data_IF_279179405561
#
_entry.id   IF_279179405561
#
_cell.length_a   1.000
_cell.length_b   1.000
_cell.length_c   1.000
_cell.angle_alpha   90.00
_cell.angle_beta   90.00
_cell.angle_gamma   90.00
#
_symmetry.space_group_name_H-M   'P 1'
#
loop_
_entity.id
_entity.type
_entity.pdbx_description
1 polymer ?
#
# COMPACT_ATOMS: atom_id res chain seq x y z
N UNK A 1 51.61 14.60 -8.40
CA UNK A 1 52.41 13.73 -9.16
C UNK A 1 51.59 12.59 -8.87
N UNK A 2 50.36 12.26 -8.28
CA UNK A 2 50.24 11.46 -7.35
C UNK A 2 48.23 11.26 -7.91
N UNK A 3 47.47 11.91 -8.81
CA UNK A 3 45.99 11.83 -8.90
C UNK A 3 46.30 11.03 -10.18
N UNK A 4 47.00 10.98 -11.71
CA UNK A 4 47.06 10.61 -12.92
C UNK A 4 47.39 9.04 -12.74
N UNK A 5 47.46 8.01 -11.32
CA UNK A 5 47.72 6.59 -12.12
C UNK A 5 46.70 6.21 -11.18
N UNK A 6 45.52 6.86 -10.82
CA UNK A 6 43.96 6.08 -10.50
C UNK A 6 43.21 5.77 -11.48
N UNK A 7 43.27 6.87 -12.35
CA UNK A 7 42.10 6.58 -14.10
C UNK A 7 42.97 5.79 -15.05
N UNK A 8 44.32 5.67 -15.23
CA UNK A 8 44.48 4.37 -15.78
C UNK A 8 44.51 3.31 -15.48
N UNK A 9 44.02 2.39 -14.16
CA UNK A 9 43.80 1.69 -13.13
C UNK A 9 42.68 0.80 -13.47
N UNK A 10 41.65 1.86 -13.54
CA UNK A 10 40.59 1.77 -13.72
C UNK A 10 39.94 1.36 -15.30
N UNK A 11 41.03 2.34 -16.19
CA UNK A 11 40.13 1.93 -17.35
C UNK A 11 40.82 0.42 -18.12
N UNK A 12 42.30 0.23 -18.00
CA UNK A 12 42.51 -1.35 -17.91
C UNK A 12 41.58 -2.35 -16.97
N UNK A 13 41.23 -2.25 -15.99
CA UNK A 13 39.90 -2.81 -15.55
C UNK A 13 39.07 -3.14 -15.95
N UNK A 14 38.75 -1.94 -16.47
CA UNK A 14 37.10 -2.04 -17.56
C UNK A 14 37.10 -2.86 -18.65
N UNK A 15 38.78 -2.39 -19.48
CA UNK A 15 38.75 -2.98 -20.65
C UNK A 15 38.99 -4.49 -20.50
N UNK A 16 39.51 -4.97 -19.80
CA UNK A 16 39.68 -6.09 -19.05
C UNK A 16 38.44 -7.25 -19.01
N UNK A 17 37.65 -6.54 -18.00
CA UNK A 17 36.44 -7.11 -17.70
C UNK A 17 35.21 -7.28 -19.01
N UNK A 18 35.90 -6.58 -20.04
CA UNK A 18 35.12 -6.25 -21.15
C UNK A 18 35.22 -7.48 -21.99
N UNK A 19 36.31 -7.71 -22.45
CA UNK A 19 37.26 -8.63 -22.99
C UNK A 19 36.85 -9.61 -22.64
N UNK A 20 36.88 -10.00 -21.19
CA UNK A 20 36.44 -11.23 -20.75
C UNK A 20 34.79 -11.35 -20.86
N UNK A 21 34.11 -10.47 -21.12
CA UNK A 21 32.55 -10.72 -21.17
C UNK A 21 31.98 -11.64 -22.47
N UNK A 22 32.94 -10.92 -23.83
CA UNK A 22 33.25 -11.49 -24.97
C UNK A 22 33.64 -12.82 -25.32
N UNK A 23 34.44 -13.31 -24.30
CA UNK A 23 35.17 -14.71 -24.90
C UNK A 23 34.30 -15.51 -24.00
N UNK A 24 33.21 -15.46 -22.79
CA UNK A 24 32.64 -16.17 -22.11
C UNK A 24 31.19 -16.15 -22.98
N UNK A 25 30.81 -15.34 -24.10
CA UNK A 25 29.52 -15.81 -24.71
C UNK A 25 30.02 -16.34 -26.00
N UNK A 26 31.54 -16.80 -25.93
CA UNK A 26 31.44 -17.09 -27.56
C UNK A 26 31.66 -19.12 -27.55
N UNK A 27 32.28 -19.67 -26.75
CA UNK A 27 32.91 -21.29 -26.29
C UNK A 27 33.24 -21.26 -24.93
N UNK A 28 32.12 -22.09 -24.37
CA UNK A 28 31.86 -23.04 -22.62
C UNK A 28 33.16 -24.03 -22.90
N UNK A 29 33.64 -24.35 -23.95
CA UNK A 29 34.68 -25.72 -23.96
C UNK A 29 36.18 -25.24 -23.84
N UNK A 30 36.49 -23.75 -24.20
CA UNK A 30 38.21 -23.74 -24.00
C UNK A 30 38.48 -22.69 -23.09
N UNK A 31 37.55 -22.59 -21.42
CA UNK A 31 37.76 -21.45 -20.47
C UNK A 31 39.09 -22.13 -19.44
N UNK A 32 39.76 -23.27 -19.84
CA UNK A 32 40.60 -23.80 -18.92
C UNK A 32 41.72 -23.48 -19.26
N UNK A 33 42.34 -23.52 -20.02
CA UNK A 33 44.08 -22.70 -21.03
C UNK A 33 44.19 -21.57 -21.33
N UNK A 34 43.71 -20.83 -20.29
CA UNK A 34 44.70 -19.53 -20.56
C UNK A 34 44.23 -18.53 -19.49
N UNK A 35 44.93 -18.46 -18.30
CA UNK A 35 45.01 -17.68 -17.32
C UNK A 35 45.89 -16.70 -18.09
N UNK A 36 45.62 -15.25 -17.89
CA UNK A 36 46.77 -13.91 -18.11
C UNK A 36 47.79 -13.75 -16.81
N UNK A 37 49.08 -13.58 -17.32
CA UNK A 37 50.09 -13.39 -16.54
C UNK A 37 49.56 -11.95 -15.62
N UNK A 38 49.09 -12.02 -13.78
CA UNK A 38 49.03 -11.18 -13.93
C UNK A 38 50.53 -10.41 -12.55
N UNK A 39 50.60 -9.28 -13.36
CA UNK A 39 52.06 -8.92 -12.35
C UNK A 39 51.80 -8.60 -10.66
N UNK A 40 53.03 -8.85 -10.60
CA UNK A 40 53.05 -9.06 -8.81
C UNK A 40 53.09 -8.61 -7.75
N UNK A 41 52.29 -6.98 -8.10
CA UNK A 41 52.29 -5.99 -7.68
C UNK A 41 50.94 -5.78 -7.33
N UNK A 42 50.02 -6.25 -7.91
CA UNK A 42 48.27 -5.94 -7.73
C UNK A 42 47.88 -7.64 -6.92
N UNK A 43 48.99 -8.57 -6.71
CA UNK A 43 48.35 -9.86 -6.49
C UNK A 43 47.31 -10.50 -5.30
N UNK A 44 47.08 -9.50 -4.24
CA UNK A 44 46.11 -9.35 -3.30
C UNK A 44 45.07 -8.53 -3.64
N UNK A 45 45.02 -7.89 -4.37
CA UNK A 45 43.59 -6.71 -4.55
C UNK A 45 43.14 -7.71 -6.51
N UNK A 46 43.98 -8.45 -6.97
CA UNK A 46 43.46 -8.77 -8.19
C UNK A 46 42.80 -10.24 -7.65
N UNK A 47 43.06 -10.78 -6.70
CA UNK A 47 42.83 -12.09 -6.03
C UNK A 47 41.40 -12.23 -5.16
N UNK A 48 41.15 -10.79 -4.85
CA UNK A 48 39.90 -10.63 -4.10
C UNK A 48 38.90 -10.16 -5.25
N UNK A 49 38.87 -9.76 -6.24
CA UNK A 49 38.02 -9.62 -6.88
C UNK A 49 37.44 -10.12 -8.14
N UNK A 50 38.76 -11.61 -8.13
CA UNK A 50 38.08 -12.38 -9.41
C UNK A 50 37.31 -14.02 -8.16
N UNK A 51 37.55 -13.67 -6.79
CA UNK A 51 37.12 -14.69 -5.58
C UNK A 51 35.53 -14.02 -5.34
N UNK A 52 35.55 -12.65 -5.84
CA UNK A 52 34.67 -11.59 -5.57
C UNK A 52 33.34 -12.14 -7.13
N UNK A 53 34.13 -12.18 -8.01
CA UNK A 53 33.31 -12.64 -9.38
C UNK A 53 33.45 -14.02 -9.15
N UNK A 54 33.89 -15.08 -8.67
CA UNK A 54 33.65 -16.23 -8.67
C UNK A 54 32.22 -16.68 -7.94
N UNK A 55 32.36 -15.88 -6.90
CA UNK A 55 31.15 -16.11 -5.74
C UNK A 55 29.74 -15.37 -6.30
N UNK A 56 30.03 -14.16 -7.33
CA UNK A 56 29.58 -13.79 -7.84
C UNK A 56 28.31 -14.57 -9.04
N UNK A 57 29.41 -15.25 -9.48
CA UNK A 57 28.58 -16.05 -11.08
C UNK A 57 28.55 -17.70 -10.42
N UNK A 58 28.92 -17.58 -9.36
CA UNK A 58 28.28 -19.38 -8.61
C UNK A 58 26.66 -18.86 -8.16
N UNK A 59 26.21 -17.71 -7.60
CA UNK A 59 24.94 -17.34 -6.66
C UNK A 59 24.44 -16.73 -7.85
N UNK A 60 24.53 -16.30 -8.76
CA UNK A 60 23.79 -15.75 -10.10
C UNK A 60 23.51 -17.02 -11.26
N UNK A 61 22.36 -17.83 -10.96
CA UNK A 61 22.29 -18.76 -11.94
C UNK A 61 21.91 -17.75 -12.98
N UNK A 62 22.34 -18.79 -14.84
CA UNK A 62 21.74 -18.07 -16.17
C UNK A 62 20.51 -17.25 -16.00
N UNK A 63 19.31 -17.64 -15.68
CA UNK A 63 18.12 -17.46 -15.29
C UNK A 63 17.90 -15.63 -14.99
N UNK A 64 18.41 -15.58 -13.62
CA UNK A 64 18.89 -13.81 -13.30
C UNK A 64 19.42 -13.17 -13.82
N UNK A 65 20.75 -13.25 -14.89
CA UNK A 65 21.37 -12.74 -16.04
C UNK A 65 20.79 -12.19 -16.97
N UNK A 66 20.02 -13.49 -17.48
CA UNK A 66 19.32 -13.43 -18.50
C UNK A 66 17.99 -12.35 -18.58
N UNK A 67 17.29 -12.45 -17.33
CA UNK A 67 16.47 -11.67 -16.86
C UNK A 67 16.68 -10.14 -17.14
N UNK A 68 17.73 -9.73 -16.97
CA UNK A 68 18.06 -8.20 -16.42
C UNK A 68 18.88 -8.00 -17.78
N UNK A 69 19.05 -9.02 -18.64
CA UNK A 69 19.92 -8.09 -19.75
C UNK A 69 18.77 -7.98 -20.85
N UNK A 70 17.28 -8.70 -20.99
CA UNK A 70 16.43 -8.02 -21.65
C UNK A 70 15.51 -7.24 -21.19
N UNK A 71 15.89 -6.37 -20.30
CA UNK A 71 14.83 -5.18 -19.77
C UNK A 71 13.30 -5.31 -19.30
N UNK A 72 13.15 -7.04 -18.77
CA UNK A 72 12.12 -7.57 -18.20
C UNK A 72 12.95 -8.07 -16.97
N UNK A 73 12.95 -6.59 -16.08
CA UNK A 73 12.43 -6.37 -14.61
C UNK A 73 11.27 -6.73 -14.30
N UNK A 74 11.33 -8.26 -14.56
CA UNK A 74 9.95 -8.61 -13.20
C UNK A 74 10.26 -8.62 -12.16
N UNK A 75 9.74 -7.60 -11.82
CA UNK A 75 9.57 -7.45 -10.48
C UNK A 75 8.25 -8.20 -10.06
N UNK A 76 8.73 -9.82 -9.83
CA UNK A 76 7.73 -10.30 -9.14
C UNK A 76 7.08 -10.10 -7.60
N UNK A 77 6.40 -8.78 -7.89
CA UNK A 77 5.17 -9.00 -6.73
C UNK A 77 4.92 -10.13 -6.65
N UNK A 78 5.80 -10.87 -5.52
CA UNK A 78 4.91 -12.27 -5.28
C UNK A 78 3.66 -12.05 -4.63
N UNK A 79 2.84 -12.99 -5.32
CA UNK A 79 1.86 -12.62 -5.66
C UNK A 79 0.96 -13.07 -3.85
N UNK A 80 0.51 -12.24 -3.00
CA UNK A 80 0.02 -12.70 -1.54
C UNK A 80 -0.77 -13.77 -1.99
N UNK A 81 -0.87 -14.94 -0.77
CA UNK A 81 -2.05 -15.51 -0.99
C UNK A 81 -3.38 -15.56 -0.20
N UNK A 82 -4.42 -15.54 -0.25
CA UNK A 82 -5.39 -14.74 0.64
C UNK A 82 -5.26 -15.59 2.59
N UNK A 83 -4.04 -16.71 2.37
CA UNK A 83 -4.13 -16.93 3.67
C UNK A 83 -2.90 -15.75 4.11
N UNK A 84 -2.07 -15.38 3.60
CA UNK A 84 -1.44 -14.35 3.95
C UNK A 84 -1.65 -12.84 4.28
N UNK A 85 -2.75 -12.55 4.05
CA UNK A 85 -3.18 -11.11 4.88
C UNK A 85 -3.65 -11.36 5.89
N UNK A 86 -3.66 -10.47 6.53
CA UNK A 86 -4.40 -10.13 8.05
C UNK A 86 -5.06 -9.29 7.85
N UNK A 87 -6.14 -9.06 8.92
CA UNK A 87 -7.47 -8.36 9.33
C UNK A 87 -7.02 -6.45 8.69
N UNK A 88 -5.90 -6.26 8.77
CA UNK A 88 -5.45 -4.76 8.51
C UNK A 88 -5.38 -4.69 6.74
N UNK A 89 -5.42 -5.99 6.05
CA UNK A 89 -5.79 -5.67 4.60
C UNK A 89 -7.54 -5.76 4.18
N UNK A 90 -7.36 -4.84 3.71
CA UNK A 90 -8.63 -4.03 3.25
C UNK A 90 -9.77 -5.38 3.08
N UNK A 91 -9.24 -6.32 1.59
CA UNK A 91 -9.86 -7.06 1.15
C UNK A 91 -10.50 -7.74 2.42
N UNK A 92 -9.78 -8.85 3.00
CA UNK A 92 -10.04 -9.48 4.38
C UNK A 92 -11.02 -9.08 5.09
N UNK A 93 -10.65 -7.56 5.53
CA UNK A 93 -11.67 -6.72 6.80
C UNK A 93 -12.91 -6.47 6.10
N UNK A 94 -12.71 -6.50 4.82
CA UNK A 94 -14.27 -6.36 3.84
C UNK A 94 -15.41 -7.56 3.60
N UNK A 95 -14.20 -8.66 3.65
CA UNK A 95 -15.21 -10.03 3.24
C UNK A 95 -15.18 -10.30 4.83
N UNK A 96 -14.72 -10.16 5.98
CA UNK A 96 -15.08 -11.12 7.71
C UNK A 96 -16.05 -10.09 8.47
N UNK A 97 -16.25 -9.02 7.88
CA UNK A 97 -17.46 -7.70 8.66
C UNK A 97 -18.46 -8.11 7.83
N UNK A 98 -18.64 -8.60 6.49
CA UNK A 98 -19.82 -9.24 5.97
C UNK A 98 -20.44 -9.81 6.82
N UNK A 99 -20.09 -10.71 7.54
CA UNK A 99 -20.50 -11.77 8.82
C UNK A 99 -20.86 -10.62 10.26
N UNK A 100 -22.36 -10.56 10.23
CA UNK A 100 -22.55 -9.51 11.13
C UNK A 100 -21.77 -9.72 12.82
N UNK A 101 -21.69 -10.97 13.12
CA UNK A 101 -21.05 -11.54 14.52
C UNK A 101 -19.79 -11.14 14.09
N UNK A 102 -19.04 -10.91 13.12
CA UNK A 102 -18.04 -10.13 13.39
C UNK A 102 -17.67 -9.28 13.44
N UNK A 103 -18.51 -8.27 12.77
CA UNK A 103 -19.07 -6.72 13.17
C UNK A 103 -19.04 -6.81 14.41
N UNK A 104 -20.34 -7.24 14.93
CA UNK A 104 -20.70 -6.66 16.33
C UNK A 104 -19.34 -7.04 17.12
N UNK A 105 -18.48 -8.32 17.24
CA UNK A 105 -17.78 -8.75 18.03
C UNK A 105 -16.36 -7.54 18.17
N UNK A 106 -16.07 -7.35 16.90
CA UNK A 106 -15.43 -5.86 16.57
C UNK A 106 -15.29 -4.57 17.33
N UNK A 107 -17.14 -4.39 17.23
CA UNK A 107 -17.31 -2.86 17.94
C UNK A 107 -17.77 -2.96 19.24
N UNK A 108 -17.73 -4.24 19.55
CA UNK A 108 -18.62 -5.02 20.89
C UNK A 108 -16.89 -4.37 21.99
N UNK A 109 -15.76 -4.83 21.37
CA UNK A 109 -14.70 -4.80 21.91
C UNK A 109 -13.77 -3.40 22.08
N UNK A 110 -14.00 -2.66 20.79
CA UNK A 110 -13.30 -1.53 20.68
C UNK A 110 -14.19 -0.50 21.64
N UNK A 111 -15.60 -0.78 21.56
CA UNK A 111 -16.66 0.36 22.67
C UNK A 111 -16.55 -0.31 24.02
N UNK A 112 -16.40 -1.46 24.12
CA UNK A 112 -16.41 -1.83 25.81
C UNK A 112 -17.93 -2.33 26.19
N UNK A 113 -18.76 -2.21 25.08
CA UNK A 113 -20.35 -2.24 25.52
C UNK A 113 -21.00 -3.60 24.53
N UNK A 114 -21.81 -4.15 24.87
CA UNK A 114 -22.92 -4.86 24.46
C UNK A 114 -23.47 -3.85 23.26
N UNK A 115 -23.20 -4.87 21.71
CA UNK A 115 -24.08 -3.93 20.13
C UNK A 115 -24.66 -4.98 20.12
N UNK A 116 -26.16 -4.23 19.97
CA UNK A 116 -27.22 -4.86 18.72
C UNK A 116 -27.21 -4.36 17.16
N UNK A 117 -26.95 -5.03 16.49
CA UNK A 117 -26.77 -4.39 14.86
C UNK A 117 -28.20 -4.36 14.40
N UNK A 118 -28.71 -3.97 13.56
CA UNK A 118 -29.92 -3.62 12.75
C UNK A 118 -29.33 -3.90 11.30
N UNK A 119 -29.50 -5.46 11.09
CA UNK A 119 -29.51 -5.57 9.90
C UNK A 119 -28.11 -6.06 9.62
N UNK A 120 -27.72 -6.16 8.32
CA UNK A 120 -26.25 -6.92 7.78
C UNK A 120 -25.30 -5.64 7.75
N UNK A 121 -24.31 -5.91 8.00
CA UNK A 121 -23.09 -4.83 7.55
C UNK A 121 -23.18 -4.37 6.04
N UNK A 122 -23.05 -3.22 5.77
CA UNK A 122 -22.82 -2.93 4.54
C UNK A 122 -21.29 -2.74 3.99
N UNK A 123 -20.43 -3.75 3.03
CA UNK A 123 -19.15 -3.65 2.59
C UNK A 123 -19.09 -2.57 1.49
N UNK A 124 -18.03 -1.43 1.59
CA UNK A 124 -17.69 -1.12 0.32
C UNK A 124 -18.88 -0.26 -0.14
N UNK A 125 -19.55 0.48 0.43
CA UNK A 125 -20.43 1.31 0.34
C UNK A 125 -20.15 2.34 -0.96
N UNK A 126 -20.31 2.18 -1.70
CA UNK A 126 -19.76 3.42 -3.23
C UNK A 126 -20.64 4.50 -2.96
N UNK A 127 -20.36 5.74 -1.99
CA UNK A 127 -21.37 6.71 -2.49
C UNK A 127 -20.66 8.21 -2.75
N UNK A 128 -21.78 8.05 -4.22
CA UNK A 128 -21.92 9.30 -4.87
C UNK A 128 -23.26 9.93 -4.54
N UNK A 129 -23.09 11.45 -4.14
CA UNK A 129 -24.30 11.89 -3.56
C UNK A 129 -24.32 13.28 -5.35
N UNK A 130 -23.59 13.06 -5.94
CA UNK A 130 -23.54 13.89 -6.93
C UNK A 130 -22.56 13.36 -8.22
N UNK A 131 -22.51 13.24 -9.64
CA UNK A 131 -21.42 13.10 -10.61
C UNK A 131 -20.05 14.29 -9.74
N UNK A 132 -20.59 15.44 -9.67
CA UNK A 132 -19.53 16.27 -9.30
C UNK A 132 -18.65 16.54 -8.11
N UNK A 133 -19.72 15.37 -7.48
CA UNK A 133 -18.36 15.21 -5.84
C UNK A 133 -17.53 14.39 -6.18
N UNK A 134 -16.48 14.58 -4.83
CA UNK A 134 -15.68 12.92 -4.68
C UNK A 134 -15.95 12.38 -4.43
N UNK A 135 -15.63 11.02 -5.11
CA UNK A 135 -16.21 9.54 -4.78
C UNK A 135 -15.61 8.77 -3.56
N UNK A 136 -16.36 8.90 -2.55
CA UNK A 136 -15.81 7.68 -1.35
C UNK A 136 -16.13 6.28 -1.27
N UNK A 137 -15.64 5.56 -0.83
CA UNK A 137 -15.54 4.32 -0.65
C UNK A 137 -15.35 3.94 0.93
N UNK A 138 -16.34 3.45 1.63
CA UNK A 138 -16.60 3.34 3.15
C UNK A 138 -16.29 2.04 2.85
N UNK A 139 -15.66 1.40 3.72
CA UNK A 139 -15.02 0.15 3.92
C UNK A 139 -16.20 -0.70 4.62
N UNK A 140 -16.48 -0.41 5.72
CA UNK A 140 -17.28 -1.29 6.25
C UNK A 140 -18.41 0.42 7.54
N UNK A 141 -19.85 -0.33 6.89
CA UNK A 141 -20.97 0.87 7.55
C UNK A 141 -22.12 -0.59 8.48
N UNK A 142 -22.20 0.46 9.61
CA UNK A 142 -23.43 -0.73 10.36
C UNK A 142 -24.41 0.15 10.80
N UNK A 143 -25.13 -0.27 11.44
CA UNK A 143 -26.55 0.52 12.38
C UNK A 143 -26.71 -0.33 13.37
N UNK A 144 -27.03 -0.08 14.49
CA UNK A 144 -27.63 -0.34 15.62
C UNK A 144 -28.93 -0.48 15.98
N UNK A 145 -29.74 -1.39 16.96
CA UNK A 145 -30.93 -0.73 17.27
C UNK A 145 -31.41 0.58 17.95
N UNK A 146 -30.70 1.70 18.00
CA UNK A 146 -30.46 2.40 18.88
C UNK A 146 -30.23 3.67 17.69
N UNK A 147 -30.24 3.01 16.40
CA UNK A 147 -30.21 3.70 15.38
C UNK A 147 -28.70 4.33 15.54
N UNK A 148 -27.74 4.17 16.03
CA UNK A 148 -26.35 4.56 16.15
C UNK A 148 -25.66 4.23 14.44
N UNK A 149 -25.03 5.07 14.08
CA UNK A 149 -23.85 4.45 12.94
C UNK A 149 -22.66 4.09 12.82
N UNK A 150 -22.28 3.38 12.56
CA UNK A 150 -20.85 2.71 12.97
C UNK A 150 -20.15 2.84 11.37
N UNK A 151 -18.81 3.43 11.27
CA UNK A 151 -17.89 3.37 9.93
C UNK A 151 -16.40 2.98 10.28
N UNK A 152 -16.39 1.90 9.75
CA UNK A 152 -15.46 1.00 10.56
C UNK A 152 -13.94 1.06 9.06
N UNK A 153 -12.85 1.14 9.07
CA UNK A 153 -11.65 1.44 8.28
C UNK A 153 -10.69 0.88 9.15
N UNK A 154 -10.19 0.14 7.82
CA UNK A 154 -8.55 -0.41 8.23
C UNK A 154 -7.79 0.67 6.85
N UNK A 155 -6.65 0.84 7.64
CA UNK A 155 -5.56 1.87 6.98
C UNK A 155 -4.25 1.65 6.84
N UNK A 156 -3.44 0.83 5.89
CA UNK A 156 -2.22 0.41 6.34
C UNK A 156 -1.26 1.68 5.96
N UNK A 157 -1.61 2.32 4.97
CA UNK A 157 -0.33 3.89 4.85
C UNK A 157 -0.98 5.11 5.65
N UNK A 158 -0.39 5.86 6.33
CA UNK A 158 -0.22 7.34 6.43
C UNK A 158 -0.19 7.76 5.13
N UNK A 159 -1.62 8.68 4.99
CA UNK A 159 -1.08 9.56 3.69
C UNK A 159 -1.12 11.05 4.16
N UNK A 160 -1.21 10.70 5.86
CA UNK A 160 -1.05 12.58 6.23
C UNK A 160 -2.17 13.25 6.01
N UNK A 161 -3.57 13.13 5.51
CA UNK A 161 -4.85 13.45 5.26
C UNK A 161 -5.76 12.71 6.16
N UNK A 162 -5.95 11.75 7.01
CA UNK A 162 -6.45 10.74 7.61
C UNK A 162 -7.52 11.32 8.74
N UNK A 163 -7.22 12.70 9.55
CA UNK A 163 -8.04 13.43 9.93
C UNK A 163 -9.28 14.08 8.86
N UNK A 164 -8.67 14.88 8.22
CA UNK A 164 -9.30 15.24 7.19
C UNK A 164 -10.52 14.69 6.59
N UNK A 165 -9.96 13.43 5.93
CA UNK A 165 -10.73 12.53 5.73
C UNK A 165 -11.70 11.58 6.13
N UNK A 166 -11.56 11.56 7.85
CA UNK A 166 -12.71 11.24 8.42
C UNK A 166 -13.82 12.37 8.63
N UNK A 167 -13.47 13.96 8.96
CA UNK A 167 -14.75 14.78 9.20
C UNK A 167 -15.58 14.67 7.37
N UNK A 168 -14.62 14.33 6.21
CA UNK A 168 -15.08 14.11 4.87
C UNK A 168 -16.19 13.15 4.81
N UNK A 169 -15.71 12.37 5.09
CA UNK A 169 -16.52 11.18 5.42
C UNK A 169 -17.74 11.13 6.21
N UNK A 170 -17.57 11.48 7.29
CA UNK A 170 -19.08 11.63 8.01
C UNK A 170 -19.83 12.86 7.48
N UNK A 171 -19.40 14.04 7.19
CA UNK A 171 -20.75 14.98 6.16
C UNK A 171 -21.35 13.95 5.08
N UNK A 172 -20.53 12.99 4.36
CA UNK A 172 -21.08 12.51 3.33
C UNK A 172 -22.26 11.39 4.07
N UNK A 173 -21.63 10.83 4.88
CA UNK A 173 -22.66 9.64 5.73
C UNK A 173 -23.87 10.55 6.40
N UNK A 174 -23.56 11.80 7.26
CA UNK A 174 -24.86 12.79 7.54
C UNK A 174 -25.90 13.16 6.35
N UNK A 175 -25.11 13.47 5.27
CA UNK A 175 -26.18 14.12 3.80
C UNK A 175 -27.49 12.81 3.50
N UNK A 176 -26.40 11.60 3.75
CA UNK A 176 -27.58 10.37 3.52
C UNK A 176 -28.63 9.77 4.58
N UNK A 177 -27.78 9.81 5.96
CA UNK A 177 -28.86 9.71 6.69
C UNK A 177 -30.16 10.44 7.40
N UNK A 178 -29.83 11.97 6.53
CA UNK A 178 -30.62 12.70 6.65
C UNK A 178 -31.85 13.22 5.69
N UNK A 179 -33.16 13.01 5.41
CA UNK A 179 -33.64 12.43 4.14
C UNK A 179 -34.01 14.58 3.40
N UNK A 180 -33.98 14.62 2.26
CA UNK A 180 -34.32 15.88 1.99
C UNK A 180 -35.52 15.88 2.58
N UNK A 181 -35.91 17.62 2.78
CA UNK A 181 -37.20 18.19 3.18
C UNK A 181 -37.16 17.23 4.38
N UNK A 182 -36.71 17.20 5.45
CA UNK A 182 -36.41 16.76 7.17
C UNK A 182 -36.34 18.27 7.77
N UNK A 183 -37.25 18.70 8.57
CA UNK A 183 -36.77 20.13 9.00
C UNK A 183 -36.15 19.99 10.67
N UNK A 184 -36.60 18.85 11.43
CA UNK A 184 -35.75 18.33 12.32
C UNK A 184 -34.67 17.82 12.57
N UNK A 185 -33.35 18.54 12.78
CA UNK A 185 -31.86 17.90 12.58
C UNK A 185 -31.36 17.09 13.68
N UNK A 186 -32.90 16.75 14.86
CA UNK A 186 -32.85 16.11 16.32
C UNK A 186 -32.31 14.45 15.70
N UNK A 187 -33.50 14.47 14.54
CA UNK A 187 -33.28 12.69 13.69
C UNK A 187 -31.99 12.10 13.03
N UNK A 188 -31.15 13.22 12.99
CA UNK A 188 -29.90 12.92 12.50
C UNK A 188 -29.12 11.52 13.49
N UNK A 189 -28.86 10.72 13.22
CA UNK A 189 -28.18 9.51 13.93
C UNK A 189 -27.25 9.79 14.66
N UNK A 190 -26.90 9.39 16.02
CA UNK A 190 -25.00 9.61 16.16
C UNK A 190 -24.21 8.56 15.27
N UNK A 191 -23.15 9.16 15.33
CA UNK A 191 -22.29 8.48 14.01
C UNK A 191 -20.78 7.87 14.95
N UNK A 192 -20.34 6.74 15.16
CA UNK A 192 -18.90 6.49 15.37
C UNK A 192 -18.66 6.29 14.17
N UNK A 193 -17.01 6.95 13.75
CA UNK A 193 -16.28 6.53 13.10
C UNK A 193 -14.96 5.86 13.46
N UNK A 194 -14.68 4.80 13.00
CA UNK A 194 -13.45 4.04 13.64
C UNK A 194 -12.50 4.00 12.99
N UNK A 195 -11.20 4.26 13.02
CA UNK A 195 -10.15 3.96 11.87
C UNK A 195 -9.28 3.34 12.12
N UNK A 196 -8.25 1.98 12.40
CA UNK A 196 -7.64 1.29 12.99
C UNK A 196 -6.23 0.64 11.89
N UNK A 197 -5.53 1.46 12.49
CA UNK A 197 -3.96 1.62 11.92
C UNK A 197 -3.12 1.24 12.44
N UNK A 198 -1.68 0.28 11.64
CA UNK A 198 -0.49 0.17 12.12
C UNK A 198 0.47 1.27 12.42
N UNK A 199 -0.17 2.01 12.68
CA UNK A 199 0.83 3.26 13.02
C UNK A 199 -0.03 4.87 13.54
N UNK A 200 1.09 5.10 14.38
CA UNK A 200 0.18 6.27 15.35
C UNK A 200 0.25 7.88 15.02
N UNK A 201 -1.49 7.40 13.99
CA UNK A 201 -1.20 8.97 13.73
C UNK A 201 -1.04 9.62 14.42
N UNK A 202 -1.10 10.40 15.77
CA UNK A 202 -1.32 11.68 16.51
C UNK A 202 0.41 11.34 16.90
N UNK A 203 0.57 10.46 17.06
CA UNK A 203 2.18 10.47 17.78
C UNK A 203 2.51 10.73 18.87
N UNK A 204 1.67 10.30 20.04
CA UNK A 204 1.65 10.24 21.70
C UNK A 204 1.73 8.57 21.72
N UNK A 205 1.83 7.61 20.56
CA UNK A 205 2.34 6.20 21.59
C UNK A 205 1.23 5.33 21.71
N UNK A 206 -0.25 6.41 21.68
CA UNK A 206 -1.39 5.25 22.26
C UNK A 206 -1.77 4.38 21.04
N UNK A 207 -2.75 3.20 22.05
CA UNK A 207 -3.49 2.32 21.32
C UNK A 207 -4.73 3.00 21.01
N UNK A 208 -5.34 4.16 21.27
CA UNK A 208 -6.58 4.33 21.58
C UNK A 208 -6.41 6.02 21.34
N UNK A 209 -7.33 6.48 20.77
CA UNK A 209 -7.49 8.24 20.27
C UNK A 209 -8.59 8.41 20.63
N UNK A 210 -9.29 9.30 21.00
CA UNK A 210 -10.93 8.95 20.98
C UNK A 210 -11.47 10.73 20.71
N UNK A 211 -11.97 10.95 19.87
CA UNK A 211 -12.17 12.70 20.28
C UNK A 211 -13.51 13.07 19.49
N UNK A 212 -13.94 13.96 20.55
CA UNK A 212 -15.27 14.40 20.73
C UNK A 212 -15.10 16.00 20.57
N UNK A 213 -16.14 16.66 19.62
CA UNK A 213 -16.07 18.12 20.04
C UNK A 213 -16.18 18.74 21.56
N UNK A 214 -15.58 19.44 22.31
CA UNK A 214 -15.46 20.00 23.14
C UNK A 214 -15.64 21.84 23.04
N UNK A 215 -16.02 22.52 24.06
CA UNK A 215 -16.26 23.84 23.94
C UNK A 215 -14.10 24.24 24.88
N UNK A 216 -14.13 25.38 23.96
CA UNK A 216 -12.31 25.60 24.06
C UNK A 216 -12.20 26.58 25.78
N UNK A 217 -13.25 27.28 25.72
CA UNK A 217 -13.44 27.96 26.91
C UNK A 217 -13.79 27.15 28.61
N UNK A 218 -13.79 25.93 28.37
CA UNK A 218 -14.70 24.68 29.25
C UNK A 218 -14.34 23.52 28.62
N UNK A 219 -13.23 22.88 28.49
CA UNK A 219 -12.94 21.45 28.12
C UNK A 219 -13.62 20.06 28.50
N UNK A 220 -14.56 20.19 29.55
CA UNK A 220 -15.19 19.42 30.18
C UNK A 220 -16.52 19.47 29.36
N UNK A 221 -16.64 20.45 28.97
CA UNK A 221 -18.56 21.05 28.01
C UNK A 221 -18.30 20.32 26.88
N UNK A 222 -19.04 19.22 26.36
CA UNK A 222 -18.91 18.17 25.73
C UNK A 222 -19.79 18.89 24.05
N UNK A 223 -20.06 19.31 23.35
CA UNK A 223 -21.14 19.70 22.21
C UNK A 223 -22.52 18.84 22.24
N UNK A 224 -22.02 17.49 22.75
CA UNK A 224 -23.25 16.17 22.77
C UNK A 224 -24.07 16.18 20.50
N UNK A 225 -23.16 16.25 19.92
CA UNK A 225 -23.88 16.69 18.47
C UNK A 225 -23.60 15.08 17.67
N UNK A 226 -23.47 14.32 18.79
CA UNK A 226 -23.84 12.63 18.36
C UNK A 226 -22.26 12.62 17.76
N UNK A 227 -21.67 12.90 17.18
CA UNK A 227 -20.33 12.93 16.59
C UNK A 227 -19.18 12.22 17.66
N UNK A 228 -18.57 11.06 17.16
CA UNK A 228 -17.70 10.71 18.23
C UNK A 228 -16.41 9.86 16.85
N UNK A 229 -15.04 10.19 16.88
CA UNK A 229 -13.81 9.20 15.98
C UNK A 229 -13.10 8.84 16.60
N UNK A 230 -12.52 7.57 16.49
CA UNK A 230 -11.97 6.75 17.35
C UNK A 230 -10.55 6.36 16.47
N UNK A 231 -9.59 6.65 16.84
CA UNK A 231 -8.21 6.17 15.77
C UNK A 231 -7.77 5.19 16.76
N UNK A 232 -7.56 3.94 16.51
CA UNK A 232 -6.88 2.72 16.56
C UNK A 232 -5.55 2.64 16.26
N UNK A 233 -4.65 2.33 16.94
CA UNK A 233 -3.28 2.30 16.73
C UNK A 233 -2.79 1.02 16.76
N UNK A 234 -2.03 -0.30 16.21
CA UNK A 234 -1.84 -1.44 16.81
C UNK A 234 -0.72 -1.23 17.73
N UNK A 235 0.27 -0.36 17.25
CA UNK A 235 1.70 0.06 17.77
C UNK A 235 1.90 0.56 18.96
N UNK A 236 0.57 0.87 19.99
CA UNK A 236 0.34 1.70 21.14
C UNK A 236 1.69 1.39 22.10
N UNK A 237 2.20 2.18 23.18
CA UNK A 237 2.45 1.88 24.00
C UNK A 237 2.25 2.10 25.64
N UNK A 238 1.03 1.92 25.84
CA UNK A 238 0.38 2.18 26.90
C UNK A 238 -0.41 1.32 26.75
N UNK A 239 -0.39 -0.08 27.39
CA UNK A 239 -1.70 -0.98 27.71
C UNK A 239 -2.47 -1.45 28.85
N UNK A 240 -1.82 -0.01 29.80
CA UNK A 240 -2.54 -0.29 30.63
C UNK A 240 -3.71 0.52 30.58
N UNK A 241 -3.59 1.66 29.77
CA UNK A 241 -5.25 2.67 29.20
C UNK A 241 -6.16 1.72 28.66
N UNK A 242 -5.75 0.48 28.08
CA UNK A 242 -6.87 0.04 27.56
C UNK A 242 -7.52 -1.49 27.60
N UNK A 243 -9.00 -1.53 27.28
CA UNK A 243 -8.83 -2.97 27.96
C UNK A 243 -7.99 -4.16 27.60
N UNK A 244 -8.22 -5.43 27.90
CA UNK A 244 -6.84 -6.54 27.57
C UNK A 244 -7.62 -6.79 26.33
N UNK A 245 -9.33 -7.13 26.31
CA UNK A 245 -9.46 -7.42 24.88
C UNK A 245 -9.32 -6.78 24.09
N UNK A 246 -9.26 -5.27 23.93
CA UNK A 246 -8.95 -4.49 22.71
C UNK A 246 -7.55 -4.20 22.26
N UNK A 247 -6.69 -4.57 23.52
CA UNK A 247 -5.10 -4.96 23.22
C UNK A 247 -4.72 -6.01 22.46
N UNK A 248 -5.69 -7.28 22.57
CA UNK A 248 -5.74 -8.79 22.29
C UNK A 248 -6.11 -8.34 20.70
N UNK A 249 -7.59 -7.66 20.53
CA UNK A 249 -7.79 -7.49 18.96
C UNK A 249 -7.09 -6.61 18.10
N UNK A 250 -6.24 -5.54 18.79
CA UNK A 250 -5.38 -4.76 18.34
C UNK A 250 -4.02 -5.69 17.14
N UNK A 251 -3.46 -6.62 17.75
CA UNK A 251 -2.32 -7.36 18.06
C UNK A 251 -2.80 -8.77 17.23
N UNK A 252 -4.30 -8.99 17.20
CA UNK A 252 -4.91 -10.11 16.39
C UNK A 252 -5.04 -9.50 15.03
N UNK A 253 -5.33 -8.64 14.65
CA UNK A 253 -5.48 -7.46 13.30
C UNK A 253 -4.53 -7.48 12.42
N UNK A 254 -3.21 -7.39 12.91
CA UNK A 254 -2.13 -7.33 12.46
C UNK A 254 -1.44 -8.63 12.78
N UNK A 255 -1.85 -9.47 13.17
CA UNK A 255 -0.71 -10.73 13.34
C UNK A 255 -2.11 -11.99 13.16
N UNK A 256 -2.47 -11.85 12.44
CA UNK A 256 -4.49 -12.46 12.12
C UNK A 256 -3.55 -14.14 11.71
N UNK A 257 -2.71 -14.45 11.44
CA UNK A 257 -1.30 -15.73 11.08
C UNK A 257 -0.51 -16.38 12.44
N UNK A 258 -0.65 -15.62 12.58
CA UNK A 258 0.15 -16.21 14.19
C UNK A 258 -0.87 -16.63 15.40
N UNK A 259 -0.07 -17.82 15.80
CA UNK A 259 -0.72 -18.33 17.03
C UNK A 259 -1.17 -17.69 17.76
N UNK A 260 -2.50 -18.40 19.01
CA UNK A 260 -2.45 -17.42 19.84
C UNK A 260 -1.43 -17.11 20.94
N UNK A 261 -2.01 -16.12 21.18
CA UNK A 261 -1.08 -15.29 22.19
C UNK A 261 -1.00 -16.99 23.72
N UNK A 262 0.23 -16.80 24.32
CA UNK A 262 0.69 -17.89 24.97
C UNK A 262 -0.10 -18.24 26.56
N UNK A 263 -0.20 -16.53 26.78
CA UNK A 263 -1.22 -16.05 27.79
C UNK A 263 -2.68 -16.74 27.82
N UNK A 264 -3.13 -16.63 26.55
CA UNK A 264 -4.44 -17.64 26.13
C UNK A 264 -5.11 -16.02 24.94
N UNK A 265 -6.00 -16.14 24.38
CA UNK A 265 -6.97 -15.02 24.03
C UNK A 265 -8.42 -15.18 24.85
N UNK A 266 -9.17 -13.95 24.70
CA UNK A 266 -9.95 -14.01 25.34
C UNK A 266 -11.47 -14.10 24.17
N UNK A 267 -12.53 -14.84 24.83
CA UNK A 267 -13.36 -15.64 24.29
C UNK A 267 -14.07 -14.60 22.99
N UNK A 268 -14.05 -13.55 22.80
CA UNK A 268 -14.36 -12.79 21.75
C UNK A 268 -13.20 -12.88 20.89
N UNK A 269 -11.92 -12.66 20.46
CA UNK A 269 -10.87 -12.72 20.04
C UNK A 269 -10.82 -14.36 19.71
N UNK A 270 -10.98 -14.92 20.32
CA UNK A 270 -10.79 -16.76 20.01
C UNK A 270 -11.71 -17.00 18.82
N UNK A 271 -13.65 -16.53 19.07
CA UNK A 271 -14.39 -16.45 18.48
C UNK A 271 -13.94 -15.57 16.97
N UNK A 272 -14.03 -14.48 17.09
CA UNK A 272 -13.20 -13.99 15.80
C UNK A 272 -12.25 -15.19 14.92
N UNK A 273 -10.90 -15.16 15.65
CA UNK A 273 -9.81 -16.00 14.93
C UNK A 273 -10.44 -17.49 14.06
N UNK A 274 -11.45 -18.00 14.70
CA UNK A 274 -12.35 -19.41 13.93
C UNK A 274 -12.96 -18.91 12.46
N UNK A 275 -13.56 -17.62 12.83
CA UNK A 275 -14.28 -17.19 11.93
C UNK A 275 -13.41 -16.83 10.71
N UNK A 276 -12.25 -16.24 11.41
CA UNK A 276 -11.51 -15.55 9.98
C UNK A 276 -10.82 -17.09 9.02
N UNK A 277 -10.08 -17.65 9.96
CA UNK A 277 -9.59 -19.24 9.63
C UNK A 277 -11.02 -19.99 8.58
N UNK A 278 -11.98 -19.83 8.83
CA UNK A 278 -13.03 -20.19 7.96
C UNK A 278 -13.31 -19.51 6.54
N UNK A 279 -13.17 -18.53 6.71
CA UNK A 279 -13.26 -17.50 5.93
C UNK A 279 -12.20 -17.41 4.52
N UNK A 280 -10.59 -17.32 5.38
CA UNK A 280 -9.43 -17.51 4.51
C UNK A 280 -9.61 -19.08 3.81
N UNK A 281 -10.17 -20.25 4.63
CA UNK A 281 -10.34 -21.72 3.92
C UNK A 281 -11.95 -21.39 3.02
N UNK A 282 -12.02 -20.98 2.64
CA UNK A 282 -13.52 -20.37 1.74
C UNK A 282 -12.93 -20.47 0.22
N UNK A 283 -13.38 -21.34 -0.61
CA UNK A 283 -12.79 -21.31 -1.86
C UNK A 283 -13.21 -20.28 -2.71
N UNK A 284 -14.55 -19.47 -2.08
CA UNK A 284 -15.26 -18.52 -3.32
C UNK A 284 -14.85 -17.41 -3.22
N UNK A 285 -14.28 -17.10 -1.85
CA UNK A 285 -13.52 -15.88 -1.20
C UNK A 285 -12.05 -15.84 -2.01
N UNK A 286 -11.39 -17.11 -1.97
CA UNK A 286 -10.36 -17.56 -2.53
C UNK A 286 -10.66 -16.81 -4.13
N UNK A 287 -11.52 -17.26 -4.75
CA UNK A 287 -11.62 -16.59 -6.16
C UNK A 287 -11.96 -15.26 -6.36
N UNK A 288 -13.02 -14.75 -5.16
CA UNK A 288 -13.47 -13.42 -5.34
C UNK A 288 -11.97 -12.25 -5.04
N UNK A 289 -11.08 -13.12 -4.31
CA UNK A 289 -9.39 -12.30 -3.82
C UNK A 289 -8.89 -12.38 -5.07
N UNK A 290 -9.04 -13.04 -5.98
CA UNK A 290 -8.13 -12.99 -7.34
C UNK A 290 -8.17 -12.38 -8.15
N UNK A 291 -9.73 -12.59 -8.49
CA UNK A 291 -10.59 -11.33 -8.72
C UNK A 291 -10.07 -9.94 -8.59
N UNK A 292 -9.79 -9.79 -7.10
CA UNK A 292 -9.90 -8.24 -7.41
C UNK A 292 -8.06 -7.77 -6.94
N UNK A 293 -7.51 -9.44 -7.07
CA UNK A 293 -5.93 -8.86 -7.21
C UNK A 293 -5.61 -8.57 -8.80
N UNK A 294 -6.25 -9.21 -9.71
CA UNK A 294 -6.14 -9.00 -11.31
C UNK A 294 -6.70 -7.35 -11.31
N UNK A 295 -7.74 -7.13 -10.79
CA UNK A 295 -8.33 -5.90 -11.31
C UNK A 295 -7.35 -4.93 -10.37
N UNK A 296 -6.98 -5.22 -9.66
CA UNK A 296 -5.66 -3.93 -9.29
C UNK A 296 -4.66 -3.75 -9.54
N UNK A 297 -4.28 -5.41 -10.49
CA UNK A 297 -3.07 -4.97 -11.04
C UNK A 297 -2.70 -4.54 -12.72
N UNK A 298 -4.14 -4.31 -12.87
CA UNK A 298 -5.06 -3.89 -14.43
C UNK A 298 -4.53 -2.44 -13.75
N UNK A 299 -5.08 -2.21 -12.77
CA UNK A 299 -5.33 -0.33 -12.00
C UNK A 299 -3.87 0.08 -12.14
N UNK A 300 -3.11 -0.82 -11.69
CA UNK A 300 -1.65 -0.69 -11.63
C UNK A 300 -0.62 -0.02 -12.89
N UNK A 301 -0.76 -1.41 -13.70
CA UNK A 301 -0.68 -1.17 -15.35
C UNK A 301 -0.70 0.03 -16.12
N UNK A 302 -1.93 0.27 -15.76
CA UNK A 302 -2.58 1.64 -16.54
C UNK A 302 -2.38 2.71 -16.02
N UNK A 303 -2.24 2.76 -14.74
CA UNK A 303 -1.86 4.52 -14.08
C UNK A 303 -0.72 4.79 -14.00
N UNK A 304 0.26 3.61 -14.30
CA UNK A 304 1.48 3.40 -14.77
C UNK A 304 1.94 4.14 -16.26
N UNK A 305 1.48 2.99 -16.68
CA UNK A 305 1.10 3.83 -18.13
C UNK A 305 1.07 5.04 -18.90
N UNK A 306 -0.21 5.92 -17.88
CA UNK A 306 -0.63 7.15 -17.61
C UNK A 306 0.37 7.73 -17.74
N UNK A 307 0.91 7.57 -16.05
CA UNK A 307 2.26 8.29 -15.65
C UNK A 307 3.07 8.62 -16.45
N UNK A 308 3.58 7.69 -17.12
CA UNK A 308 4.88 7.28 -18.33
C UNK A 308 4.79 8.21 -19.73
N UNK A 309 3.50 8.05 -20.06
CA UNK A 309 2.70 9.20 -20.87
C UNK A 309 2.98 10.55 -20.31
N UNK A 310 2.35 10.57 -19.54
CA UNK A 310 2.08 12.04 -18.98
C UNK A 310 3.95 12.66 -18.38
N UNK A 311 4.61 12.19 -18.16
CA UNK A 311 6.16 12.54 -18.33
C UNK A 311 6.62 12.63 -19.26
N UNK A 312 6.38 11.71 -20.29
CA UNK A 312 6.55 12.01 -21.82
C UNK A 312 6.45 13.20 -22.43
N UNK A 313 4.72 13.11 -22.19
CA UNK A 313 4.42 14.63 -22.39
C UNK A 313 5.20 15.78 -21.93
N UNK A 314 5.24 16.13 -20.67
CA UNK A 314 6.08 17.13 -19.99
C UNK A 314 7.66 17.42 -20.46
N UNK A 315 8.15 16.46 -21.22
CA UNK A 315 9.79 15.97 -21.18
C UNK A 315 9.57 16.65 -23.16
N UNK A 316 8.81 16.28 -23.55
CA UNK A 316 8.80 16.71 -24.99
C UNK A 316 8.23 18.36 -25.15
N UNK A 317 7.28 18.69 -24.42
CA UNK A 317 6.50 20.12 -24.33
C UNK A 317 8.24 21.22 -23.44
N UNK A 318 8.60 20.74 -22.78
CA UNK A 318 9.77 21.65 -22.04
C UNK A 318 11.16 21.73 -23.26
N UNK A 319 11.47 20.31 -23.98
CA UNK A 319 12.18 20.72 -25.29
C UNK A 319 11.64 21.10 -26.69
N UNK A 320 10.44 21.30 -26.92
CA UNK A 320 9.91 21.92 -27.90
C UNK A 320 9.84 23.58 -27.12
N UNK A 321 9.85 24.36 -26.16
CA UNK A 321 9.65 25.29 -25.80
C UNK A 321 11.45 25.95 -25.95
N UNK A 322 12.45 25.16 -25.56
CA UNK A 322 13.77 25.14 -25.58
C UNK A 322 14.01 25.59 -27.37
N UNK A 323 13.19 24.89 -28.38
CA UNK A 323 13.22 25.34 -29.99
C UNK A 323 14.15 24.13 -30.41
N UNK A 324 13.83 23.04 -29.53
CA UNK A 324 14.82 21.75 -30.58
C UNK A 324 13.92 21.16 -31.49
N UNK A 325 14.62 20.41 -32.58
CA UNK A 325 13.67 19.54 -33.49
C UNK A 325 13.36 18.46 -33.11
N UNK A 326 12.13 17.90 -33.41
CA UNK A 326 11.30 16.86 -33.23
C UNK A 326 12.85 15.08 -33.49
N UNK A 327 13.26 15.26 -34.29
CA UNK A 327 14.38 14.48 -34.40
C UNK A 327 15.35 14.20 -33.18
N UNK A 328 15.76 15.95 -32.88
CA UNK A 328 16.93 16.13 -31.68
C UNK A 328 15.89 15.38 -30.50
N UNK A 329 14.66 16.29 -30.25
CA UNK A 329 14.08 15.16 -29.17
C UNK A 329 13.54 13.83 -28.85
N UNK A 330 13.59 13.02 -30.28
CA UNK A 330 13.77 11.46 -30.53
C UNK A 330 14.85 11.38 -30.05
N UNK A 331 15.97 11.86 -30.15
CA UNK A 331 17.31 10.83 -30.06
C UNK A 331 17.51 11.23 -28.00
N UNK A 332 17.24 12.53 -28.12
CA UNK A 332 17.68 12.39 -26.85
C UNK A 332 16.61 11.99 -25.56
N UNK A 333 15.49 11.28 -25.58
CA UNK A 333 14.78 10.63 -25.14
C UNK A 333 14.81 9.19 -25.55
N UNK A 334 15.36 9.10 -26.46
CA UNK A 334 15.55 7.62 -27.08
C UNK A 334 14.01 6.87 -27.38
N UNK A 335 13.42 7.28 -28.11
CA UNK A 335 11.74 7.32 -28.17
C UNK A 335 11.90 7.22 -29.65
N UNK A 336 10.89 6.59 -30.80
CA UNK A 336 10.69 6.71 -32.26
C UNK A 336 10.39 7.78 -32.54
N UNK A 337 11.04 8.44 -33.54
CA UNK A 337 10.56 9.99 -34.14
C UNK A 337 8.93 10.39 -34.78
N UNK A 338 8.41 9.09 -35.03
CA UNK A 338 6.80 8.83 -35.09
C UNK A 338 5.86 9.26 -33.65
N UNK A 339 6.24 8.72 -32.06
CA UNK A 339 5.84 8.76 -31.15
C UNK A 339 5.94 10.28 -30.99
N UNK A 340 7.02 10.89 -30.87
CA UNK A 340 7.61 12.56 -30.83
C UNK A 340 6.93 13.36 -31.36
N UNK A 341 6.45 12.76 -32.66
CA UNK A 341 5.21 13.60 -33.38
C UNK A 341 4.09 13.90 -33.20
N UNK A 342 3.53 12.39 -32.68
CA UNK A 342 1.85 12.39 -32.42
C UNK A 342 1.74 12.93 -31.08
N UNK A 343 2.85 13.24 -29.91
CA UNK A 343 3.04 13.96 -28.64
C UNK A 343 3.12 15.17 -28.67
N UNK A 344 3.96 15.72 -30.18
CA UNK A 344 3.42 17.30 -30.50
C UNK A 344 2.45 17.36 -31.26
N UNK A 345 1.77 16.73 -31.31
CA UNK A 345 0.26 16.87 -32.56
C UNK A 345 -0.47 17.19 -31.15
N UNK A 346 -1.22 16.34 -30.25
CA UNK A 346 -1.42 16.27 -29.14
C UNK A 346 -1.18 17.49 -27.66
N UNK A 347 0.06 17.59 -27.80
CA UNK A 347 0.21 18.81 -27.36
C UNK A 347 -0.37 20.40 -27.80
N UNK A 348 0.01 19.93 -29.28
CA UNK A 348 -0.51 21.48 -29.83
C UNK A 348 -2.70 21.61 -30.00
N UNK A 349 -3.22 20.19 -29.73
CA UNK A 349 -4.35 20.63 -29.69
C UNK A 349 -4.93 21.04 -28.08
N UNK A 350 -3.78 20.40 -27.08
CA UNK A 350 -4.37 20.66 -26.04
C UNK A 350 -4.11 22.60 -25.32
N UNK A 351 -3.73 23.05 -26.37
CA UNK A 351 -3.73 24.93 -26.27
C UNK A 351 -4.47 25.21 -27.21
N UNK A 352 -5.86 24.74 -27.54
CA UNK A 352 -6.90 25.67 -28.09
C UNK A 352 -8.39 25.20 -27.02
#
# INVERSE_FOLDING_TARGET
MRLANKDLSFIIIYDMIFSLQTDVLSDKRHFRRRLPHIPTEYGAFACFFYFAYILFAFFFTDAAVCSIMKGECNLSTTKKSLNDLTLLDRFLFAEAVEDPEIMQLILEIILGQEIRLDGLPQTEKETRNSPLYRHIRLDVWARDLDSRVYDTEVQNRNTGNLPRRSRYYQGQIDTKLLKPGTVDFNLLSDIVLILIAPFDLIGEGRYRYTFRMCCMENRETILADGAVRIFLNTHGKNPQDISPELAQLLHFMEHTNDPPLPQGECEKVRRLRRKIEAIKSNEEVGVRFMQAWEERELEKMDARAEGERANMKKLVRKKLAACQSLEKIAEDLMEEPETIRQIAEDLSLERV
#
